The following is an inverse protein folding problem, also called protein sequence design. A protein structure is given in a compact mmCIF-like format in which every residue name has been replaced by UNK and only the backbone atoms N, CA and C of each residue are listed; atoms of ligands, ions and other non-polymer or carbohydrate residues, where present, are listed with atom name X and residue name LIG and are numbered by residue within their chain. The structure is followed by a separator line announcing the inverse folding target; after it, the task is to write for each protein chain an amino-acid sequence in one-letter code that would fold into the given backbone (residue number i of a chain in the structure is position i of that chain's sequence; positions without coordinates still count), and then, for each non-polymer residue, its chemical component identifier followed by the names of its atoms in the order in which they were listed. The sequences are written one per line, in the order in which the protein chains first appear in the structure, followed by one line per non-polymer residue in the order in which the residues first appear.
data_IF_405173285683
#
_entry.id   IF_405173285683
#
_cell.length_a   1.000
_cell.length_b   1.000
_cell.length_c   1.000
_cell.angle_alpha   90.00
_cell.angle_beta   90.00
_cell.angle_gamma   90.00
#
_symmetry.space_group_name_H-M   'P 1'
#
loop_
_entity.id
_entity.type
_entity.pdbx_description
1 polymer ?
#
# COMPACT_ATOMS: atom_id res chain seq x y z
N UNK A 1 -54.10 11.86 3.18
CA UNK A 1 -52.39 11.05 3.52
C UNK A 1 -51.54 12.70 3.48
N UNK A 2 -50.88 12.32 5.18
CA UNK A 2 -49.80 12.97 5.04
C UNK A 2 -48.67 12.27 4.94
N UNK A 3 -47.38 13.21 4.71
CA UNK A 3 -45.98 12.30 4.57
C UNK A 3 -46.08 11.78 5.62
N UNK A 4 -45.90 10.25 5.33
CA UNK A 4 -45.14 9.22 6.07
C UNK A 4 -43.36 9.77 6.95
N UNK A 5 -43.42 10.43 7.67
CA UNK A 5 -42.04 10.91 8.03
C UNK A 5 -41.49 9.50 8.56
N UNK A 6 -40.74 8.53 8.18
CA UNK A 6 -40.03 7.38 9.11
C UNK A 6 -39.04 8.23 9.90
N UNK A 7 -39.00 8.10 10.89
CA UNK A 7 -38.01 8.58 12.10
C UNK A 7 -36.79 7.13 11.83
N UNK A 8 -35.64 7.39 10.93
CA UNK A 8 -34.86 6.69 10.72
C UNK A 8 -33.89 6.03 12.19
N UNK A 9 -34.11 4.74 12.03
CA UNK A 9 -33.70 3.44 13.58
C UNK A 9 -32.23 4.03 13.67
N UNK A 10 -31.63 3.84 14.88
CA UNK A 10 -30.41 3.84 15.33
C UNK A 10 -29.62 2.56 14.51
N UNK A 11 -29.71 1.77 14.15
CA UNK A 11 -28.98 0.65 13.17
C UNK A 11 -29.35 1.31 11.87
N UNK A 12 -30.41 1.86 11.41
CA UNK A 12 -30.46 2.64 9.93
C UNK A 12 -29.09 3.60 10.00
N UNK A 13 -29.02 4.62 10.75
CA UNK A 13 -27.66 5.26 10.80
C UNK A 13 -26.41 5.37 10.72
N UNK A 14 -26.03 3.88 11.31
CA UNK A 14 -25.25 3.39 11.95
C UNK A 14 -24.85 3.07 10.26
N UNK A 15 -25.71 1.84 9.72
CA UNK A 15 -25.47 0.62 8.62
C UNK A 15 -25.32 2.72 7.40
N UNK A 16 -26.19 3.39 7.37
CA UNK A 16 -25.66 4.90 6.40
C UNK A 16 -24.50 5.31 6.44
N UNK A 17 -23.86 5.85 7.79
CA UNK A 17 -22.71 6.10 8.28
C UNK A 17 -21.52 5.03 7.79
N UNK A 18 -21.42 3.88 8.24
CA UNK A 18 -20.94 2.64 7.27
C UNK A 18 -20.52 2.74 5.68
N UNK A 19 -21.57 3.49 5.49
CA UNK A 19 -21.41 3.31 3.73
C UNK A 19 -21.10 4.34 3.53
N UNK A 20 -21.38 5.76 3.79
CA UNK A 20 -20.38 7.32 3.72
C UNK A 20 -18.99 6.77 3.82
N UNK A 21 -18.73 6.10 5.13
CA UNK A 21 -17.29 5.87 5.41
C UNK A 21 -17.05 4.96 3.83
N UNK A 22 -17.36 3.82 3.81
CA UNK A 22 -16.96 3.46 2.21
C UNK A 22 -16.75 4.09 0.99
N UNK A 23 -17.93 4.47 0.69
CA UNK A 23 -17.66 5.75 -0.48
C UNK A 23 -16.82 6.78 -0.40
N UNK A 24 -16.32 7.12 0.70
CA UNK A 24 -15.25 8.34 0.82
C UNK A 24 -13.86 7.95 0.64
N UNK A 25 -13.81 6.68 1.47
CA UNK A 25 -12.44 6.29 1.30
C UNK A 25 -12.31 5.22 0.55
N UNK A 26 -13.29 4.76 -0.72
CA UNK A 26 -13.04 4.26 -2.01
C UNK A 26 -12.59 5.92 -2.89
N UNK A 27 -13.07 6.85 -2.99
CA UNK A 27 -13.11 8.55 -3.38
C UNK A 27 -11.62 8.31 -3.59
N UNK A 28 -11.05 8.46 -1.78
CA UNK A 28 -9.68 9.30 -1.29
C UNK A 28 -8.80 8.17 -1.87
N UNK A 29 -8.85 7.19 -1.74
CA UNK A 29 -7.97 6.00 -2.12
C UNK A 29 -7.80 5.56 -3.88
N UNK A 30 -8.83 6.41 -4.46
CA UNK A 30 -8.75 6.72 -5.93
C UNK A 30 -9.27 5.23 -6.54
N UNK A 31 -10.22 4.18 -5.59
CA UNK A 31 -11.14 3.22 -5.95
C UNK A 31 -11.89 3.40 -6.80
N UNK A 32 -12.57 4.61 -7.11
CA UNK A 32 -13.60 5.74 -7.43
C UNK A 32 -13.12 6.67 -7.86
N UNK A 33 -13.86 7.63 -8.91
CA UNK A 33 -13.08 8.42 -9.38
C UNK A 33 -13.59 9.71 -8.49
N UNK A 34 -12.44 10.73 -8.48
CA UNK A 34 -11.25 11.34 -9.37
C UNK A 34 -9.71 9.90 -9.32
N UNK A 35 -9.57 9.16 -10.43
CA UNK A 35 -8.75 8.51 -11.13
C UNK A 35 -7.39 9.64 -10.87
N UNK A 36 -6.01 9.03 -10.57
CA UNK A 36 -4.82 9.78 -11.04
C UNK A 36 -4.45 9.28 -12.94
N UNK A 37 -3.85 9.93 -13.15
CA UNK A 37 -3.45 9.97 -14.38
C UNK A 37 -2.06 9.43 -14.37
N UNK A 38 -1.07 8.82 -13.41
CA UNK A 38 -0.15 7.71 -13.70
C UNK A 38 0.40 6.75 -12.15
N UNK A 39 0.61 6.20 -12.47
CA UNK A 39 1.24 4.96 -11.09
C UNK A 39 1.82 5.54 -10.04
N UNK A 40 2.57 6.76 -10.35
CA UNK A 40 3.29 7.61 -9.88
C UNK A 40 2.60 8.72 -8.58
N UNK A 41 1.74 9.32 -9.31
CA UNK A 41 0.60 9.94 -8.63
C UNK A 41 -0.28 8.93 -7.64
N UNK A 42 -0.59 7.98 -8.06
CA UNK A 42 -1.38 6.91 -6.64
C UNK A 42 -0.23 6.78 -5.87
N UNK A 43 0.66 6.29 -6.65
CA UNK A 43 1.66 6.66 -5.02
C UNK A 43 1.95 7.29 -3.95
N UNK A 44 2.00 8.55 -4.76
CA UNK A 44 2.22 10.25 -4.03
C UNK A 44 0.36 10.34 -3.26
N UNK A 45 -0.42 9.65 -3.82
CA UNK A 45 -1.60 10.58 -3.17
C UNK A 45 -1.76 9.12 -2.07
N UNK A 46 -1.38 8.22 -1.96
CA UNK A 46 -1.17 6.87 -0.76
C UNK A 46 -0.14 7.06 0.06
N UNK A 47 0.60 7.76 -0.29
CA UNK A 47 1.77 7.71 0.47
C UNK A 47 3.26 6.63 0.53
N UNK A 48 2.90 5.90 0.78
CA UNK A 48 3.06 4.02 0.15
C UNK A 48 1.86 3.25 0.41
N UNK A 49 2.61 2.21 -0.58
CA UNK A 49 1.92 1.49 -0.94
C UNK A 49 2.36 -0.06 -0.95
N UNK A 50 1.69 -0.97 -0.10
CA UNK A 50 2.73 -2.01 0.43
C UNK A 50 2.68 -3.36 -0.87
N UNK A 51 4.01 -3.24 -1.28
CA UNK A 51 4.06 -4.86 -2.57
C UNK A 51 4.72 -5.74 -2.51
N UNK A 52 4.64 -6.32 -1.39
CA UNK A 52 5.11 -7.73 -0.88
C UNK A 52 5.08 -8.47 -2.15
N UNK A 53 4.08 -8.60 -3.16
CA UNK A 53 4.01 -9.32 -4.20
C UNK A 53 3.86 -8.53 -5.48
N UNK A 54 5.01 -8.19 -5.81
CA UNK A 54 5.27 -7.01 -6.78
C UNK A 54 3.79 -7.15 -7.96
N UNK A 55 3.18 -8.40 -8.18
CA UNK A 55 2.92 -8.76 -9.71
C UNK A 55 0.88 -8.07 -9.38
N UNK A 56 0.76 -8.41 -7.90
CA UNK A 56 -0.30 -7.91 -7.58
C UNK A 56 -0.33 -6.32 -7.11
N UNK A 57 0.66 -5.96 -6.66
CA UNK A 57 0.81 -4.90 -6.46
C UNK A 57 0.86 -3.89 -7.76
N UNK A 58 0.99 -4.12 -8.66
CA UNK A 58 0.78 -3.27 -10.09
C UNK A 58 -0.60 -3.23 -10.59
N UNK A 59 -1.15 -3.87 -9.79
CA UNK A 59 -2.50 -4.25 -10.20
C UNK A 59 -3.31 -2.89 -9.23
N UNK A 60 -2.79 -2.68 -7.97
CA UNK A 60 -3.35 -2.17 -6.92
C UNK A 60 -2.59 -0.57 -7.61
N UNK A 61 -1.98 -0.50 -7.89
CA UNK A 61 -1.55 0.69 -9.12
C UNK A 61 -2.98 1.30 -10.30
N UNK A 62 -2.71 0.07 -10.95
CA UNK A 62 -3.40 0.19 -12.26
C UNK A 62 -4.81 0.56 -11.92
N UNK A 63 -5.64 0.12 -11.13
CA UNK A 63 -6.83 0.47 -10.54
C UNK A 63 -7.21 1.85 -10.10
N UNK A 64 -6.22 2.25 -9.95
CA UNK A 64 -6.73 3.96 -9.44
C UNK A 64 -5.92 4.86 -10.23
N UNK A 65 -5.31 4.34 -11.73
CA UNK A 65 -5.49 5.18 -12.93
C UNK A 65 -6.22 5.00 -14.29
N UNK A 66 -6.57 6.50 -14.71
CA UNK A 66 -7.67 6.06 -15.66
C UNK A 66 -7.06 5.23 -16.90
N UNK A 67 -5.58 5.01 -17.21
CA UNK A 67 -5.61 3.61 -18.25
C UNK A 67 -4.02 3.27 -17.90
N UNK A 68 -3.30 3.03 -16.96
CA UNK A 68 -2.20 2.70 -16.54
C UNK A 68 -2.64 0.83 -16.93
N UNK A 69 -1.43 0.44 -17.85
CA UNK A 69 -1.30 -0.72 -18.42
C UNK A 69 0.18 -1.49 -17.65
N UNK A 70 0.08 -2.91 -16.81
CA UNK A 70 1.25 -3.22 -16.50
C UNK A 70 2.84 -3.00 -16.65
N UNK A 71 3.19 -2.38 -18.01
CA UNK A 71 4.45 -2.11 -18.27
C UNK A 71 4.50 -0.57 -18.23
N UNK A 72 3.66 0.05 -17.51
CA UNK A 72 3.89 1.57 -17.31
C UNK A 72 3.92 1.99 -15.95
N UNK A 73 3.41 0.58 -15.29
CA UNK A 73 4.23 0.47 -13.50
C UNK A 73 5.62 0.29 -13.67
N UNK A 74 6.04 -1.43 -14.65
CA UNK A 74 7.08 -1.23 -14.38
C UNK A 74 8.28 -0.14 -14.95
N UNK A 75 7.80 0.43 -16.38
CA UNK A 75 8.77 1.59 -16.23
C UNK A 75 8.63 2.48 -15.47
N UNK A 76 7.89 3.33 -14.94
CA UNK A 76 8.13 3.94 -13.42
C UNK A 76 8.93 3.27 -12.11
N UNK A 77 8.69 1.81 -11.66
CA UNK A 77 10.00 1.61 -11.11
C UNK A 77 11.20 1.53 -11.63
N UNK A 78 11.44 1.63 -13.29
CA UNK A 78 13.00 1.40 -14.01
C UNK A 78 13.56 2.95 -14.08
N UNK A 79 12.39 3.72 -14.33
CA UNK A 79 13.08 5.15 -14.17
C UNK A 79 13.34 5.64 -12.70
N UNK A 80 12.79 5.06 -11.36
CA UNK A 80 13.22 5.34 -10.33
C UNK A 80 12.15 6.47 -10.04
N UNK A 81 10.62 6.76 -10.93
CA UNK A 81 9.47 7.78 -10.18
C UNK A 81 8.95 6.57 -9.19
N UNK A 82 8.93 5.57 -9.04
CA UNK A 82 8.64 4.76 -7.96
C UNK A 82 9.26 3.77 -7.22
N UNK A 83 9.70 3.72 -6.51
CA UNK A 83 11.32 2.99 -5.48
C UNK A 83 10.10 1.71 -4.82
N UNK A 84 10.87 1.12 -4.52
CA UNK A 84 10.39 0.15 -3.68
C UNK A 84 11.52 -1.00 -2.91
N UNK A 85 11.31 -0.87 -1.32
CA UNK A 85 12.47 -1.22 -0.47
C UNK A 85 11.34 -1.51 0.58
N UNK A 86 12.29 -1.96 1.96
CA UNK A 86 11.20 -2.10 3.36
C UNK A 86 10.91 -0.70 3.85
N UNK A 87 9.74 -0.45 4.31
CA UNK A 87 9.72 1.00 4.85
C UNK A 87 8.73 0.76 5.88
N UNK A 88 8.47 1.63 6.80
CA UNK A 88 7.34 1.58 7.85
C UNK A 88 7.04 0.45 8.94
N UNK A 89 6.14 -0.19 8.23
CA UNK A 89 6.25 -1.67 8.68
C UNK A 89 7.10 -3.22 8.32
N UNK A 90 8.29 -3.86 8.60
CA UNK A 90 9.27 -4.52 7.56
C UNK A 90 8.72 -5.17 6.68
N UNK A 91 8.07 -4.62 5.71
CA UNK A 91 7.46 -5.32 4.37
C UNK A 91 8.21 -4.23 3.08
N UNK A 92 7.76 -4.96 1.82
CA UNK A 92 8.21 -3.99 0.60
C UNK A 92 7.13 -3.02 0.83
N UNK A 93 7.36 -2.12 0.13
CA UNK A 93 6.30 -0.71 -0.41
C UNK A 93 6.93 -0.18 -1.35
N UNK A 94 5.79 0.18 -2.30
CA UNK A 94 6.30 1.30 -3.06
C UNK A 94 5.97 2.56 -2.46
N UNK A 95 7.06 3.59 -2.97
CA UNK A 95 7.35 4.93 -2.13
C UNK A 95 7.67 5.68 -3.37
N UNK A 96 7.02 6.90 -3.55
CA UNK A 96 7.11 7.91 -4.40
C UNK A 96 8.75 8.27 -4.36
N UNK A 97 10.03 8.34 -5.12
CA UNK A 97 11.19 8.74 -4.90
C UNK A 97 11.22 10.31 -4.19
N UNK A 98 10.52 11.28 -4.19
CA UNK A 98 10.41 12.73 -3.12
C UNK A 98 10.28 12.66 -1.92
N UNK A 99 9.36 10.79 -1.51
CA UNK A 99 8.58 10.86 -0.31
C UNK A 99 9.93 9.27 0.39
N UNK A 100 10.76 9.19 -0.27
CA UNK A 100 11.81 7.68 0.13
C UNK A 100 12.61 8.39 1.00
N UNK A 101 13.04 9.29 0.79
CA UNK A 101 14.06 10.09 2.34
C UNK A 101 13.87 10.25 2.94
N UNK A 102 12.59 10.92 3.71
CA UNK A 102 12.10 11.76 4.79
C UNK A 102 11.08 10.68 5.61
N UNK A 103 10.49 9.57 4.50
CA UNK A 103 10.01 8.64 5.48
C UNK A 103 10.64 7.36 5.62
N UNK A 104 11.94 7.38 5.18
CA UNK A 104 13.09 6.33 5.94
C UNK A 104 13.73 7.10 6.99
N UNK A 105 13.75 8.21 7.17
CA UNK A 105 14.20 9.16 8.35
C UNK A 105 13.12 9.30 9.39
N UNK A 106 11.98 8.89 8.89
CA UNK A 106 10.96 8.60 10.18
C UNK A 106 11.08 7.02 10.67
N UNK A 107 11.32 6.12 10.12
CA UNK A 107 10.78 4.92 9.80
C UNK A 107 12.20 4.07 9.79
N UNK A 108 13.36 4.18 9.56
CA UNK A 108 14.42 3.00 9.45
C UNK A 108 14.80 2.75 11.21
N UNK A 109 14.93 3.69 11.73
CA UNK A 109 15.50 3.60 13.05
C UNK A 109 14.49 2.47 13.71
N UNK A 110 13.08 2.30 13.92
CA UNK A 110 12.14 1.47 14.70
C UNK A 110 12.24 0.08 13.70
N UNK A 111 12.25 -0.12 12.59
CA UNK A 111 12.49 -1.18 11.58
C UNK A 111 13.55 -1.87 11.79
N UNK A 112 14.76 -1.01 11.93
CA UNK A 112 16.22 -1.64 13.22
C UNK A 112 15.86 -2.34 13.96
N UNK A 113 15.18 -1.68 14.90
CA UNK A 113 14.51 -2.27 16.49
C UNK A 113 13.85 -3.18 16.61
N UNK A 114 13.14 -3.30 15.74
CA UNK A 114 11.80 -4.50 15.69
C UNK A 114 12.65 -5.57 14.60
N UNK A 115 13.69 -5.42 14.07
CA UNK A 115 14.54 -6.50 13.52
C UNK A 115 15.79 -7.46 14.16
N UNK A 116 16.32 -6.27 15.29
CA UNK A 116 17.32 -7.19 16.53
C UNK A 116 16.88 -8.73 16.57
N UNK A 117 16.23 -8.98 16.78
CA UNK A 117 15.93 -10.55 17.34
C UNK A 117 16.69 -11.26 16.39
N UNK A 118 16.03 -11.12 14.81
CA UNK A 118 15.90 -11.33 13.67
C UNK A 118 17.56 -10.99 13.21
N UNK A 119 18.12 -10.14 13.12
CA UNK A 119 19.72 -9.92 13.33
C UNK A 119 20.36 -10.63 14.27
N UNK A 120 20.02 -11.37 15.37
CA UNK A 120 21.07 -11.89 16.19
C UNK A 120 20.96 -12.86 15.75
N UNK A 121 19.80 -13.48 15.24
CA UNK A 121 19.40 -14.91 14.32
C UNK A 121 20.37 -15.48 13.37
N UNK A 122 20.59 -14.43 12.65
CA UNK A 122 21.13 -14.77 11.18
C UNK A 122 22.44 -14.22 11.25
N UNK A 123 23.04 -13.80 11.97
CA UNK A 123 24.59 -13.12 12.70
C UNK A 123 24.45 -11.92 11.51
N UNK A 124 23.33 -10.98 11.71
CA UNK A 124 23.92 -9.52 10.95
C UNK A 124 24.07 -8.45 12.40
N UNK A 125 24.88 -8.50 12.73
CA UNK A 125 25.77 -7.65 13.76
C UNK A 125 26.26 -6.47 13.15
N UNK A 126 26.64 -5.82 14.17
CA UNK A 126 26.95 -4.11 13.71
C UNK A 126 28.12 -3.94 12.72
N UNK A 127 29.21 -4.71 13.25
CA UNK A 127 30.59 -5.08 12.40
C UNK A 127 30.01 -5.45 11.15
N UNK A 128 28.82 -7.19 10.71
CA UNK A 128 28.90 -7.84 9.49
C UNK A 128 27.99 -7.00 8.72
N UNK A 129 26.90 -6.04 9.29
CA UNK A 129 26.12 -5.45 8.75
C UNK A 129 27.09 -3.76 8.00
N UNK A 130 28.07 -3.26 8.53
CA UNK A 130 28.99 -2.71 8.02
C UNK A 130 29.53 -2.90 7.04
N UNK A 131 30.15 -4.26 7.22
CA UNK A 131 30.83 -4.90 6.04
C UNK A 131 30.20 -4.86 5.00
N UNK A 132 29.31 -5.89 4.92
CA UNK A 132 27.87 -6.10 4.17
C UNK A 132 27.43 -4.79 3.77
N UNK A 133 27.19 -4.03 4.03
CA UNK A 133 26.72 -2.54 3.81
C UNK A 133 27.99 -1.90 2.39
N UNK A 134 29.00 -1.74 3.00
CA UNK A 134 30.14 -1.37 1.43
C UNK A 134 30.15 -2.22 0.71
N UNK A 135 30.24 -3.82 0.91
CA UNK A 135 30.61 -4.87 -0.08
C UNK A 135 29.18 -4.61 -0.98
N UNK A 136 27.83 -3.93 -0.33
CA UNK A 136 26.65 -4.25 -1.80
C UNK A 136 26.89 -2.75 -2.22
N UNK A 137 26.94 -1.75 -1.36
CA UNK A 137 27.09 -0.14 -2.02
C UNK A 137 27.96 -0.38 -3.33
N UNK A 138 29.13 -0.89 -3.69
CA UNK A 138 30.40 -0.90 -4.11
C UNK A 138 30.03 -1.64 -5.23
N UNK A 139 28.98 -2.56 -5.01
CA UNK A 139 28.76 -3.59 -6.00
C UNK A 139 27.92 -3.29 -6.81
N UNK A 140 26.80 -2.17 -6.40
CA UNK A 140 25.90 -1.15 -7.33
C UNK A 140 26.02 0.18 -7.32
N UNK A 141 27.34 0.79 -7.48
CA UNK A 141 27.32 1.85 -7.51
C UNK A 141 27.88 2.25 -8.77
N UNK A 142 27.56 3.47 -9.38
CA UNK A 142 28.00 3.92 -10.90
C UNK A 142 26.81 3.66 -12.11
N UNK A 143 25.53 3.19 -11.53
CA UNK A 143 24.64 2.91 -12.17
C UNK A 143 24.36 1.28 -12.39
N UNK A 144 25.22 0.65 -11.77
CA UNK A 144 25.74 -0.86 -11.60
C UNK A 144 24.18 -1.83 -10.81
N UNK A 145 22.89 -1.56 -11.74
CA UNK A 145 22.21 -1.90 -10.94
C UNK A 145 21.86 -4.04 -10.99
N UNK A 146 22.00 -4.89 -9.64
CA UNK A 146 22.10 -5.41 -9.83
C UNK A 146 21.10 -6.82 -9.30
N UNK A 147 20.92 -7.70 -10.17
CA UNK A 147 19.49 -8.99 -9.59
C UNK A 147 20.40 -9.49 -8.06
N UNK A 148 19.18 -10.49 -7.39
CA UNK A 148 19.04 -10.89 -6.19
C UNK A 148 20.23 -12.00 -6.09
N UNK A 149 20.80 -12.48 -7.25
CA UNK A 149 21.61 -13.66 -7.41
C UNK A 149 23.02 -13.42 -7.81
N UNK A 150 23.27 -11.73 -8.20
CA UNK A 150 24.74 -11.49 -8.55
C UNK A 150 24.99 -10.64 -6.81
N UNK A 151 24.03 -10.08 -6.55
CA UNK A 151 24.16 -9.47 -5.27
C UNK A 151 24.82 -10.92 -3.71
N UNK A 152 24.05 -12.19 -4.13
CA UNK A 152 24.75 -12.67 -3.37
C UNK A 152 26.17 -13.21 -3.72
N UNK A 153 26.08 -13.68 -5.05
CA UNK A 153 27.71 -13.84 -5.33
C UNK A 153 29.00 -13.49 -4.80
N UNK A 154 28.58 -11.79 -4.85
CA UNK A 154 29.36 -10.44 -4.39
C UNK A 154 29.44 -10.89 -2.84
N UNK A 155 28.32 -11.30 -1.85
CA UNK A 155 28.21 -11.38 -0.62
C UNK A 155 29.36 -12.75 0.29
N UNK A 156 28.95 -14.03 -1.18
CA UNK A 156 29.71 -15.26 -0.94
C UNK A 156 31.16 -15.41 -1.29
N UNK A 157 31.41 -14.32 -1.88
CA UNK A 157 33.16 -13.92 -2.41
C UNK A 157 33.67 -13.45 -1.48
N UNK A 158 33.20 -12.74 -0.54
CA UNK A 158 33.60 -12.32 0.88
C UNK A 158 32.78 -13.01 1.98
N UNK A 159 32.44 -14.31 1.79
CA UNK A 159 32.38 -14.93 3.20
C UNK A 159 31.24 -14.96 4.52
N UNK A 160 30.45 -13.66 3.36
CA UNK A 160 29.03 -13.67 4.01
C UNK A 160 28.09 -14.45 3.53
N UNK A 161 26.83 -14.87 4.40
CA UNK A 161 25.73 -15.49 4.11
C UNK A 161 25.20 -15.23 2.72
N UNK A 162 25.35 -16.10 1.25
CA UNK A 162 25.09 -15.74 0.02
C UNK A 162 23.69 -16.40 -0.09
N UNK A 163 22.58 -17.62 0.76
CA UNK A 163 21.78 -18.00 1.10
C UNK A 163 20.93 -18.10 1.94
N UNK A 164 19.57 -18.67 2.14
CA UNK A 164 19.01 -18.45 3.22
C UNK A 164 18.35 -17.05 4.07
N UNK A 165 17.82 -17.26 5.35
CA UNK A 165 17.37 -16.22 6.22
C UNK A 165 19.13 -15.29 6.50
N UNK A 166 20.14 -15.96 6.69
CA UNK A 166 21.12 -14.76 6.49
C UNK A 166 21.50 -13.49 5.51
N UNK A 167 21.32 -14.01 4.55
CA UNK A 167 20.99 -13.49 3.21
C UNK A 167 20.04 -12.60 3.07
N UNK A 168 18.86 -12.68 3.03
CA UNK A 168 17.71 -11.79 3.49
C UNK A 168 17.69 -11.01 4.09
N UNK A 169 18.21 -10.98 5.49
CA UNK A 169 18.23 -10.08 6.28
C UNK A 169 19.95 -9.37 6.34
N UNK A 170 20.83 -9.58 5.31
CA UNK A 170 21.69 -8.49 4.68
C UNK A 170 20.98 -7.68 3.69
N UNK A 171 20.48 -8.19 2.38
CA UNK A 171 19.47 -6.92 1.62
C UNK A 171 18.54 -6.19 2.27
N UNK A 172 18.09 -7.19 3.57
CA UNK A 172 17.31 -6.07 3.93
C UNK A 172 17.67 -5.23 5.33
N UNK A 173 18.89 -5.39 5.15
CA UNK A 173 19.57 -4.32 6.56
C UNK A 173 20.04 -3.13 6.10
N UNK A 174 20.38 -3.69 4.65
CA UNK A 174 21.25 -2.69 3.27
C UNK A 174 20.19 -1.91 3.22
N UNK A 175 18.57 -2.17 2.51
CA UNK A 175 17.54 -1.42 2.51
C UNK A 175 16.98 -0.17 3.56
N UNK A 176 17.14 -0.50 4.75
CA UNK A 176 17.12 -0.09 6.21
C UNK A 176 17.84 0.95 6.16
N UNK A 177 18.98 0.82 5.66
CA UNK A 177 20.21 1.45 6.33
C UNK A 177 20.52 2.23 4.75
N UNK A 178 19.58 2.09 3.87
CA UNK A 178 19.55 3.60 3.13
C UNK A 178 21.07 3.21 2.39
N UNK A 179 21.05 2.05 2.36
CA UNK A 179 22.26 1.97 1.31
C UNK A 179 21.98 0.82 -0.16
N UNK A 180 20.98 0.26 -0.10
CA UNK A 180 19.85 -0.67 -1.08
C UNK A 180 18.52 0.19 -1.53
N UNK A 181 17.76 0.47 -3.03
CA UNK A 181 16.86 0.27 -3.15
C UNK A 181 16.49 -0.28 -4.23
N UNK A 182 15.31 -0.62 -4.75
CA UNK A 182 14.42 -1.27 -6.04
C UNK A 182 15.74 -0.54 -6.74
N UNK A 183 16.38 -1.47 -8.10
CA UNK A 183 16.89 -0.84 -8.94
C UNK A 183 15.94 -0.90 -10.46
N UNK A 184 16.67 -1.13 -11.65
CA UNK A 184 15.66 -1.34 -12.57
C UNK A 184 15.39 -2.64 -12.80
N UNK A 185 14.06 -2.88 -12.83
CA UNK A 185 13.69 -4.57 -13.20
C UNK A 185 14.21 -5.07 -14.49
N UNK A 186 14.48 -6.31 -14.46
CA UNK A 186 15.58 -6.79 -15.50
C UNK A 186 14.12 -8.28 -15.69
N UNK A 187 14.23 -8.70 -17.59
CA UNK A 187 13.66 -9.76 -17.52
C UNK A 187 14.40 -11.25 -17.80
N UNK A 188 13.84 -12.20 -17.15
CA UNK A 188 14.95 -13.19 -17.51
C UNK A 188 14.72 -14.12 -18.63
N UNK A 189 15.98 -15.07 -19.11
CA UNK A 189 15.25 -15.79 -20.53
C UNK A 189 14.12 -16.52 -20.64
N UNK A 190 13.63 -16.41 -19.32
CA UNK A 190 12.00 -16.98 -19.19
C UNK A 190 10.73 -16.36 -19.60
N UNK A 191 10.94 -14.78 -19.78
CA UNK A 191 10.22 -13.33 -19.61
C UNK A 191 9.66 -13.13 -18.14
N UNK A 192 10.20 -13.94 -17.06
CA UNK A 192 9.84 -13.46 -15.74
C UNK A 192 10.14 -11.96 -15.17
N UNK A 193 9.78 -11.48 -14.86
CA UNK A 193 10.52 -10.24 -14.13
C UNK A 193 11.17 -10.23 -13.07
N UNK A 194 12.19 -10.08 -12.91
CA UNK A 194 13.33 -10.14 -11.99
C UNK A 194 13.50 -8.62 -11.28
N UNK A 195 13.33 -8.69 -9.79
CA UNK A 195 13.90 -7.48 -9.13
C UNK A 195 15.49 -7.42 -9.29
N UNK A 196 15.76 -6.32 -9.58
CA UNK A 196 17.30 -5.63 -8.81
C UNK A 196 17.51 -4.52 -8.02
N UNK A 197 18.81 -4.27 -7.36
CA UNK A 197 18.75 -3.62 -6.42
C UNK A 197 20.04 -2.58 -7.09
N UNK A 198 19.59 -1.42 -6.91
CA UNK A 198 20.56 -0.20 -6.87
C UNK A 198 20.88 0.02 -5.54
N UNK A 199 22.10 1.66 -5.92
CA UNK A 199 22.49 2.20 -4.87
C UNK A 199 21.15 3.67 -4.67
N UNK A 200 21.18 3.68 -2.96
CA UNK A 200 20.31 4.37 -2.90
C UNK A 200 20.15 5.86 -3.06
N UNK A 201 21.51 6.41 -2.98
CA UNK A 201 21.80 7.82 -3.03
C UNK A 201 22.01 8.19 -4.58
N UNK A 202 21.44 7.17 -5.83
CA UNK A 202 21.76 7.46 -7.24
C UNK A 202 20.18 7.61 -7.28
N UNK A 203 19.09 6.51 -6.97
CA UNK A 203 18.10 6.81 -7.12
C UNK A 203 17.11 7.52 -6.15
N UNK A 204 17.30 8.26 -4.68
CA UNK A 204 16.64 9.09 -4.05
C UNK A 204 17.67 10.38 -4.17
N UNK A 205 18.03 11.50 -4.86
CA UNK A 205 18.75 12.36 -4.97
C UNK A 205 18.37 13.34 -3.77
N UNK A 206 19.69 13.90 -2.75
CA UNK A 206 19.11 15.22 -1.66
C UNK A 206 18.86 14.51 -0.27
N UNK A 207 18.49 12.81 -0.26
CA UNK A 207 18.22 12.25 1.28
C UNK A 207 19.52 12.65 1.99
N UNK A 208 18.83 12.70 3.47
CA UNK A 208 19.91 12.82 4.06
C UNK A 208 19.97 11.40 4.72
N UNK A 209 21.32 11.28 5.28
CA UNK A 209 21.59 9.77 5.78
C UNK A 209 21.33 9.32 7.48
N UNK A 210 21.33 10.53 8.02
CA UNK A 210 21.36 10.76 9.27
C UNK A 210 19.86 10.22 9.91
N UNK A 211 18.88 10.12 10.81
CA UNK A 211 18.23 9.91 11.35
C UNK A 211 17.60 11.62 11.43
N UNK A 212 16.04 11.64 11.28
CA UNK A 212 15.24 13.13 11.44
C UNK A 212 15.08 13.69 12.73
N UNK A 213 15.77 14.42 13.67
CA UNK A 213 15.62 14.80 14.80
C UNK A 213 14.71 16.31 14.65
N UNK A 214 14.18 16.71 15.70
CA UNK A 214 14.00 17.87 16.12
C UNK A 214 12.84 18.45 15.36
N UNK A 215 13.26 19.63 14.95
CA UNK A 215 11.73 20.26 13.98
C UNK A 215 11.67 19.29 12.69
N UNK A 216 12.78 19.08 12.28
CA UNK A 216 12.71 18.32 10.70
C UNK A 216 11.72 17.19 10.77
N UNK A 217 12.08 16.40 12.33
CA UNK A 217 11.07 14.87 12.73
C UNK A 217 9.63 15.63 12.95
N UNK A 218 9.83 16.61 13.12
CA UNK A 218 7.88 16.82 13.35
C UNK A 218 7.44 17.59 12.76
N UNK A 219 8.45 18.20 11.18
CA UNK A 219 7.17 18.47 10.38
C UNK A 219 7.16 17.25 9.07
N UNK A 220 7.93 16.22 9.33
CA UNK A 220 7.73 14.91 8.84
C UNK A 220 6.53 14.23 9.28
N UNK A 221 6.41 13.99 10.23
CA UNK A 221 5.02 13.33 11.34
C UNK A 221 4.11 14.52 11.06
N UNK A 222 3.86 15.84 11.04
CA UNK A 222 2.97 16.61 10.39
C UNK A 222 2.62 16.05 9.05
N UNK A 223 3.75 16.00 8.04
CA UNK A 223 3.32 15.74 6.61
C UNK A 223 2.69 14.57 6.57
N UNK A 224 3.45 13.40 7.01
CA UNK A 224 2.79 11.88 7.34
C UNK A 224 1.06 11.76 7.46
N UNK A 225 1.25 12.64 8.54
CA UNK A 225 -0.12 12.77 9.34
C UNK A 225 -1.00 13.20 8.62
N UNK A 226 -0.73 14.59 7.86
CA UNK A 226 -1.94 15.49 6.49
C UNK A 226 -1.71 14.30 5.74
N UNK A 227 -1.30 13.53 5.10
CA UNK A 227 -1.18 12.51 4.02
C UNK A 227 -1.77 11.40 4.29
N UNK A 228 -1.85 10.81 5.20
CA UNK A 228 -3.07 9.67 5.67
C UNK A 228 -3.98 10.30 5.74
N UNK A 229 -4.20 11.24 6.26
CA UNK A 229 -6.03 11.15 6.79
C UNK A 229 -6.28 11.82 5.20
N UNK A 230 -5.69 12.52 4.57
CA UNK A 230 -6.00 13.12 3.46
C UNK A 230 -6.14 11.84 2.09
N UNK A 231 -5.81 10.71 2.43
CA UNK A 231 -5.71 9.47 1.42
C UNK A 231 -6.84 8.68 2.05
N UNK A 232 -6.98 8.46 3.48
CA UNK A 232 -7.35 7.39 4.39
C UNK A 232 -8.62 7.94 5.25
N UNK A 233 -8.67 8.92 5.19
CA UNK A 233 -9.96 9.91 6.12
C UNK A 233 -11.16 9.26 5.71
N UNK A 234 -12.09 8.71 6.13
CA UNK A 234 -12.13 8.95 7.71
C UNK A 234 -11.58 8.27 8.08
N UNK A 235 -10.62 8.24 8.91
CA UNK A 235 -9.34 7.04 10.05
C UNK A 235 -9.36 7.55 11.30
N UNK A 236 -8.47 6.68 12.13
CA UNK A 236 -8.56 6.92 13.70
C UNK A 236 -6.76 7.06 14.00
N UNK A 237 -6.48 7.78 15.07
CA UNK A 237 -5.03 7.51 15.25
C UNK A 237 -4.12 6.40 15.46
N UNK A 238 -5.55 5.31 15.49
CA UNK A 238 -4.82 3.54 15.90
C UNK A 238 -4.38 2.68 14.76
N UNK A 239 -5.72 3.71 13.26
CA UNK A 239 -5.22 3.11 12.24
C UNK A 239 -3.78 4.23 11.51
N UNK A 240 -4.33 5.63 11.47
CA UNK A 240 -2.53 6.07 11.29
C UNK A 240 -1.02 5.30 11.91
N UNK A 241 -1.09 5.13 13.56
CA UNK A 241 -0.05 4.04 14.25
C UNK A 241 0.11 3.06 13.80
N UNK A 242 -1.05 2.38 13.82
CA UNK A 242 -0.13 0.64 12.99
C UNK A 242 0.22 0.65 11.83
N UNK A 243 -0.82 1.51 10.67
CA UNK A 243 -0.29 1.93 9.49
C UNK A 243 1.09 2.40 9.25
N UNK A 244 1.75 3.23 10.13
CA UNK A 244 2.94 4.15 10.63
C UNK A 244 4.08 3.23 10.78
N UNK A 245 3.59 1.92 11.37
CA UNK A 245 4.65 1.26 12.51
C UNK A 245 5.28 2.52 13.55
N UNK A 246 4.24 3.56 13.40
CA UNK A 246 5.17 4.73 14.36
C UNK A 246 4.06 4.29 15.66
N UNK A 247 4.32 5.57 16.55
CA UNK A 247 3.85 5.41 17.79
C UNK A 247 2.36 6.24 17.83
N UNK A 248 1.69 5.68 18.66
CA UNK A 248 0.26 6.81 19.28
C UNK A 248 0.89 8.06 19.29
N UNK A 249 1.78 8.38 20.02
CA UNK A 249 2.36 9.49 20.79
C UNK A 249 3.44 10.39 19.32
N UNK A 250 3.43 9.98 18.52
CA UNK A 250 4.15 10.23 17.23
C UNK A 250 3.06 10.81 16.11
N UNK A 251 2.04 9.67 15.89
CA UNK A 251 0.62 10.73 15.60
C UNK A 251 -0.04 11.90 16.06
N UNK A 252 0.05 11.18 17.34
CA UNK A 252 -0.92 13.01 18.20
C UNK A 252 0.19 14.17 17.73
N UNK A 253 1.50 13.76 18.02
CA UNK A 253 2.54 15.26 17.60
C UNK A 253 2.11 15.58 15.91
N UNK A 254 1.94 14.25 15.63
CA UNK A 254 1.87 15.04 13.79
C UNK A 254 0.54 15.61 13.38
N UNK A 255 -0.62 15.33 14.26
CA UNK A 255 -1.83 16.15 13.66
C UNK A 255 -1.81 17.31 14.82
N UNK A 256 -0.78 18.13 15.75
CA UNK A 256 -0.64 19.05 15.92
C UNK A 256 0.13 19.85 15.08
N UNK A 257 1.12 19.56 14.69
CA UNK A 257 2.48 19.71 13.98
C UNK A 257 1.65 20.06 12.06
N UNK A 258 0.49 19.24 11.89
CA UNK A 258 -0.27 18.80 10.75
C UNK A 258 -0.92 20.63 10.99
N UNK A 259 -1.59 20.96 11.92
CA UNK A 259 -2.44 21.79 11.86
C UNK A 259 -1.83 23.19 11.74
N UNK A 260 -0.43 23.50 12.29
CA UNK A 260 0.85 24.24 11.86
C UNK A 260 0.93 24.75 10.72
N UNK A 261 1.40 23.36 9.87
CA UNK A 261 2.09 23.42 8.60
C UNK A 261 0.99 23.52 7.46
N UNK A 262 -0.51 22.66 7.79
CA UNK A 262 -1.53 23.32 7.19
C UNK A 262 -2.86 23.98 7.29
N UNK A 263 -3.38 24.94 8.29
CA UNK A 263 -4.26 25.30 9.43
C UNK A 263 -5.58 25.03 8.39
N UNK A 264 -6.15 23.93 9.00
CA UNK A 264 -7.77 23.65 8.57
C UNK A 264 -7.77 22.56 7.85
N UNK A 265 -6.36 21.50 7.01
CA UNK A 265 -6.56 21.01 6.45
C UNK A 265 -7.22 19.49 6.98
N UNK A 266 -7.21 19.54 7.93
CA UNK A 266 -8.14 18.02 9.19
C UNK A 266 -9.01 18.74 10.08
N UNK A 267 -10.11 17.83 9.87
CA UNK A 267 -11.26 17.92 10.86
C UNK A 267 -11.69 16.21 11.64
N UNK A 268 -12.01 16.74 12.86
CA UNK A 268 -12.22 15.15 13.53
C UNK A 268 -14.24 15.54 13.89
N UNK A 269 -13.97 13.54 13.62
CA UNK A 269 -15.52 13.92 14.24
C UNK A 269 -15.34 12.50 15.11
N UNK A 270 -16.74 12.76 16.05
CA UNK A 270 -16.76 11.47 16.89
C UNK A 270 -17.86 11.11 16.66
N UNK A 271 -17.78 9.08 16.19
CA UNK A 271 -18.75 8.38 15.84
C UNK A 271 -18.66 7.07 16.45
N UNK A 272 -19.68 6.14 17.41
CA UNK A 272 -19.46 5.16 17.62
C UNK A 272 -18.08 4.85 18.52
N UNK A 273 -18.14 5.72 19.19
CA UNK A 273 -17.36 5.90 20.68
C UNK A 273 -15.65 5.93 19.37
N UNK A 274 -15.61 6.08 18.50
CA UNK A 274 -14.29 6.45 18.23
C UNK A 274 -14.22 8.00 17.64
N UNK A 275 -12.77 8.64 17.66
CA UNK A 275 -12.62 9.95 16.83
C UNK A 275 -11.77 9.61 15.88
N UNK A 276 -12.26 10.43 14.68
CA UNK A 276 -11.65 9.85 13.32
C UNK A 276 -11.50 11.31 12.68
N UNK A 277 -10.58 10.91 12.02
CA UNK A 277 -9.53 12.51 11.46
C UNK A 277 -9.63 12.12 9.67
N UNK A 278 -10.20 13.24 8.99
CA UNK A 278 -10.60 13.53 7.38
C UNK A 278 -10.00 14.79 7.43
N UNK A 279 -10.33 15.10 5.77
CA UNK A 279 -10.56 16.01 4.96
C UNK A 279 -11.96 16.84 5.29
N UNK A 280 -11.85 18.09 5.85
CA UNK A 280 -12.94 18.48 6.56
C UNK A 280 -14.18 18.65 5.25
N UNK A 281 -14.15 18.66 4.08
CA UNK A 281 -15.12 18.82 3.12
C UNK A 281 -15.90 17.24 3.32
N UNK A 282 -15.04 15.88 3.76
CA UNK A 282 -15.69 14.89 3.86
C UNK A 282 -16.47 15.03 5.19
N UNK A 283 -16.39 15.76 6.13
CA UNK A 283 -16.59 15.86 7.14
C UNK A 283 -18.19 16.69 7.25
N UNK A 284 -18.25 17.29 6.22
CA UNK A 284 -19.47 17.93 6.22
C UNK A 284 -20.30 16.72 5.15
N UNK A 285 -19.77 16.00 4.41
CA UNK A 285 -20.97 14.76 3.87
C UNK A 285 -20.85 14.09 4.21
N UNK A 286 -20.23 13.72 5.76
CA UNK A 286 -20.83 12.64 6.21
C UNK A 286 -21.89 13.12 7.52
N UNK A 287 -21.64 14.36 7.99
CA UNK A 287 -23.22 14.87 9.01
C UNK A 287 -24.05 15.79 8.37
N UNK A 288 -23.77 15.85 6.61
CA UNK A 288 -24.67 16.69 5.74
C UNK A 288 -26.09 15.36 5.76
N UNK A 289 -27.25 16.09 6.52
CA UNK A 289 -28.48 14.93 6.61
C UNK A 289 -29.22 14.88 5.48
N UNK A 290 -28.84 15.72 4.11
CA UNK A 290 -29.62 15.60 2.60
C UNK A 290 -27.96 16.09 1.53
N UNK A 291 -27.09 15.11 2.22
CA UNK A 291 -26.15 14.69 1.08
C UNK A 291 -26.64 13.90 0.02
N UNK A 292 -25.71 13.82 -0.94
CA UNK A 292 -26.53 12.79 -2.38
C UNK A 292 -27.15 11.53 -2.00
N UNK A 293 -28.44 11.83 -1.62
CA UNK A 293 -29.15 10.55 -1.78
C UNK A 293 -28.74 9.67 -2.57
N UNK A 294 -29.31 8.47 -2.25
CA UNK A 294 -29.42 7.15 -2.78
C UNK A 294 -29.51 6.78 -4.03
N UNK A 295 -29.56 7.87 -5.24
CA UNK A 295 -29.10 7.65 -6.19
C UNK A 295 -28.50 6.39 -6.20
N UNK A 296 -28.81 5.30 -7.20
CA UNK A 296 -27.98 4.11 -7.48
C UNK A 296 -26.80 4.95 -8.15
N UNK A 297 -25.63 4.54 -7.90
CA UNK A 297 -24.32 4.75 -8.49
C UNK A 297 -24.85 3.82 -9.72
N UNK A 298 -24.77 4.49 -11.07
CA UNK A 298 -25.62 3.61 -12.55
C UNK A 298 -24.36 2.48 -13.19
N UNK A 299 -23.25 2.54 -12.16
CA UNK A 299 -22.42 1.41 -12.31
C UNK A 299 -21.79 0.35 -11.23
N UNK A 300 -23.15 0.29 -10.12
CA UNK A 300 -23.44 -0.46 -9.39
C UNK A 300 -24.35 -2.17 -9.87
N UNK A 301 -23.79 -3.48 -9.81
CA UNK A 301 -23.31 -3.99 -8.46
C UNK A 301 -21.52 -3.55 -9.45
N UNK A 302 -20.30 -3.09 -8.74
CA UNK A 302 -19.16 -3.07 -8.84
C UNK A 302 -18.52 -4.05 -8.03
N UNK A 303 -17.36 -5.00 -8.95
CA UNK A 303 -16.47 -6.25 -8.30
C UNK A 303 -15.46 -5.44 -8.58
N UNK A 304 -14.36 -5.52 -7.39
CA UNK A 304 -12.75 -5.12 -7.47
C UNK A 304 -11.78 -6.47 -7.20
N UNK A 305 -11.43 -6.74 -8.02
CA UNK A 305 -10.43 -7.83 -7.28
C UNK A 305 -8.96 -7.02 -6.80
N UNK A 306 -9.20 -6.92 -5.21
CA UNK A 306 -8.03 -6.11 -4.71
C UNK A 306 -7.06 -7.02 -3.83
N UNK A 307 -5.65 -6.91 -4.16
CA UNK A 307 -4.53 -7.71 -3.15
C UNK A 307 -4.97 -7.32 -1.52
N UNK A 308 -4.82 -8.33 -0.90
CA UNK A 308 -5.05 -8.16 0.27
C UNK A 308 -4.11 -7.38 1.23
N UNK A 309 -2.95 -7.15 0.57
CA UNK A 309 -2.40 -6.24 1.48
C UNK A 309 -2.51 -4.56 0.92
N UNK A 310 -3.73 -4.54 -0.30
CA UNK A 310 -3.51 -3.15 -0.59
C UNK A 310 -4.75 -2.02 0.81
N UNK A 311 -4.17 -0.70 0.27
CA UNK A 311 -4.08 0.42 1.28
C UNK A 311 -5.83 0.44 1.83
N UNK A 312 -6.70 -0.36 1.21
CA UNK A 312 -8.20 -0.23 1.13
C UNK A 312 -8.21 -1.69 2.51
N UNK A 313 -7.48 -2.05 2.31
CA UNK A 313 -7.20 -3.27 3.47
C UNK A 313 -6.78 -2.75 4.45
N UNK A 314 -5.11 -2.42 4.57
CA UNK A 314 -3.69 -2.39 5.61
C UNK A 314 -4.03 -1.17 6.13
N UNK A 315 -4.85 -0.07 5.33
CA UNK A 315 -5.13 1.29 5.76
C UNK A 315 -5.54 1.41 7.02
N UNK A 316 -6.03 0.28 7.72
CA UNK A 316 -6.92 0.36 8.60
C UNK A 316 -6.73 -0.44 9.78
N UNK A 317 -6.75 -0.46 11.19
CA UNK A 317 -6.86 -1.52 11.95
C UNK A 317 -8.12 -1.59 12.76
N UNK A 318 -7.99 -0.46 13.46
CA UNK A 318 -9.54 0.04 14.13
C UNK A 318 -10.67 -0.06 13.81
N UNK A 319 -10.42 0.64 12.93
CA UNK A 319 -11.81 1.13 11.70
C UNK A 319 -12.00 0.43 10.72
N UNK A 320 -11.05 -1.27 10.52
CA UNK A 320 -11.53 -2.47 9.63
C UNK A 320 -12.31 -2.68 9.43
N UNK A 321 -13.11 -2.41 10.25
CA UNK A 321 -14.99 -3.21 10.49
C UNK A 321 -15.49 -2.56 9.06
N UNK A 322 -15.79 -1.20 8.97
CA UNK A 322 -16.57 -0.56 7.51
C UNK A 322 -15.96 -1.66 5.93
N UNK A 323 -14.94 -2.03 5.99
CA UNK A 323 -14.85 -3.35 5.18
C UNK A 323 -15.76 -4.52 4.99
N UNK A 324 -16.49 -4.84 5.96
CA UNK A 324 -17.78 -5.99 6.11
C UNK A 324 -16.95 -7.13 6.39
N UNK A 325 -16.04 -7.64 6.96
CA UNK A 325 -15.37 -8.35 7.58
C UNK A 325 -14.16 -8.39 7.95
N UNK A 326 -13.12 -9.04 7.73
CA UNK A 326 -11.43 -9.37 8.24
C UNK A 326 -10.71 -9.87 7.01
N UNK A 327 -9.83 -9.18 6.96
CA UNK A 327 -8.99 -9.59 6.14
C UNK A 327 -7.09 -9.20 6.28
N UNK A 328 -6.35 -10.21 6.11
CA UNK A 328 -6.08 -10.88 5.20
C UNK A 328 -6.63 -12.26 5.37
N UNK A 329 -6.92 -13.03 4.55
CA UNK A 329 -7.28 -14.40 5.08
C UNK A 329 -6.15 -15.77 4.45
N UNK A 330 -6.04 -16.20 4.90
CA UNK A 330 -4.77 -17.74 4.73
C UNK A 330 -5.40 -18.87 5.16
N UNK A 331 -5.44 -19.80 3.99
CA UNK A 331 -6.04 -20.75 3.94
C UNK A 331 -4.73 -21.86 4.50
N UNK A 332 -5.27 -23.24 5.05
CA UNK A 332 -3.85 -23.65 5.81
C UNK A 332 -2.81 -23.74 4.62
N UNK A 333 -2.82 -24.20 3.32
CA UNK A 333 -2.15 -24.74 2.76
C UNK A 333 -1.61 -24.14 1.58
N UNK A 334 -1.93 -22.79 1.33
CA UNK A 334 -1.77 -22.08 0.18
C UNK A 334 -1.56 -20.46 -0.26
N UNK A 335 -0.80 -19.83 0.83
CA UNK A 335 -0.44 -18.62 0.19
C UNK A 335 -1.63 -17.37 0.60
N UNK A 336 -1.18 -16.06 0.89
CA UNK A 336 -2.06 -14.91 0.97
C UNK A 336 -3.13 -15.02 -0.50
N UNK A 337 -4.49 -14.89 0.03
CA UNK A 337 -5.65 -14.76 -0.64
C UNK A 337 -6.14 -13.40 -0.69
N UNK A 338 -5.97 -13.30 -2.41
CA UNK A 338 -6.53 -11.72 -2.46
C UNK A 338 -8.26 -11.45 -1.75
N UNK A 339 -8.67 -10.29 -2.02
CA UNK A 339 -9.57 -10.24 -1.75
C UNK A 339 -10.44 -9.46 -2.83
N UNK A 340 -12.04 -10.08 -2.89
CA UNK A 340 -13.09 -9.28 -3.63
C UNK A 340 -13.66 -8.32 -2.90
N UNK A 341 -13.95 -7.24 -3.97
CA UNK A 341 -14.64 -6.56 -3.43
C UNK A 341 -16.34 -6.38 -3.89
N UNK A 342 -17.08 -6.07 -3.45
CA UNK A 342 -18.51 -5.77 -4.26
C UNK A 342 -19.18 -4.45 -3.50
N UNK A 343 -18.90 -3.61 -4.37
CA UNK A 343 -19.39 -2.05 -3.75
C UNK A 343 -18.69 -1.43 -2.52
N UNK A 344 -17.51 -2.02 -2.77
CA UNK A 344 -16.25 -1.65 -1.67
C UNK A 344 -16.39 -2.58 -0.27
N UNK A 345 -16.79 -3.45 -0.07
CA UNK A 345 -17.57 -4.44 0.80
C UNK A 345 -16.70 -6.06 0.56
N UNK A 346 -16.14 -6.64 1.63
CA UNK A 346 -15.68 -7.90 1.28
C UNK A 346 -16.53 -8.78 1.04
N UNK A 347 -16.19 -9.33 -0.13
CA UNK A 347 -17.34 -10.40 -1.07
C UNK A 347 -16.90 -11.78 -1.03
N UNK A 348 -15.56 -12.17 -0.76
CA UNK A 348 -14.96 -13.25 -1.20
C UNK A 348 -13.49 -13.26 -1.53
N UNK A 349 -12.50 -14.01 -1.98
CA UNK A 349 -11.14 -13.94 -2.63
C UNK A 349 -10.96 -14.18 -3.51
N UNK A 350 -9.97 -14.46 -4.09
CA UNK A 350 -9.29 -14.40 -5.64
C UNK A 350 -8.14 -14.98 -5.60
N UNK A 351 -7.66 -15.19 -6.26
CA UNK A 351 -5.57 -15.37 -6.67
C UNK A 351 -5.91 -15.68 -8.38
N UNK A 352 -4.99 -15.38 -9.05
CA UNK A 352 -4.32 -15.79 -10.42
C UNK A 352 -3.44 -16.93 -10.29
N UNK A 353 -3.51 -18.00 -11.63
CA UNK A 353 -2.06 -18.56 -12.11
C UNK A 353 -1.95 -18.12 -13.48
N UNK A 354 -0.95 -18.44 -13.88
CA UNK A 354 -0.46 -18.54 -15.68
C UNK A 354 -0.22 -19.96 -16.28
N UNK A 355 -1.02 -20.43 -16.89
CA UNK A 355 -0.66 -21.43 -17.97
C UNK A 355 -1.38 -21.22 -19.23
N UNK A 356 -0.87 -22.10 -20.36
CA UNK A 356 -1.07 -22.07 -21.87
C UNK A 356 -1.02 -20.64 -22.30
N UNK A 357 -0.29 -19.89 -21.68
CA UNK A 357 -0.45 -18.43 -22.35
C UNK A 357 -1.53 -17.58 -22.26
N UNK A 358 -2.55 -17.76 -20.97
CA UNK A 358 -3.22 -16.79 -20.30
C UNK A 358 -3.19 -17.06 -18.84
N UNK A 359 -3.83 -16.25 -18.38
CA UNK A 359 -4.15 -16.03 -16.59
C UNK A 359 -5.69 -16.83 -16.49
N UNK A 360 -5.24 -17.42 -15.16
CA UNK A 360 -6.75 -18.14 -14.98
C UNK A 360 -6.97 -17.12 -13.32
N UNK A 361 -7.73 -17.01 -13.36
CA UNK A 361 -8.88 -16.28 -12.11
C UNK A 361 -9.37 -17.44 -10.95
N UNK A 362 -9.22 -17.58 -10.59
CA UNK A 362 -9.91 -18.59 -8.72
C UNK A 362 -10.96 -17.43 -8.36
N UNK A 363 -12.21 -17.45 -8.67
CA UNK A 363 -12.69 -15.85 -7.50
C UNK A 363 -13.78 -17.12 -7.25
N UNK A 364 -14.28 -16.68 -5.91
CA UNK A 364 -14.66 -17.27 -4.24
C UNK A 364 -15.33 -15.88 -3.76
N UNK A 365 -16.75 -16.22 -4.63
CA UNK A 365 -17.69 -15.46 -3.33
C UNK A 365 -18.30 -15.94 -2.41
N UNK A 366 -18.12 -14.83 -1.38
CA UNK A 366 -19.62 -15.60 -0.09
C UNK A 366 -20.09 -15.69 -0.19
N UNK A 367 -21.42 -15.93 -0.97
CA UNK A 367 -22.61 -16.59 -1.70
C UNK A 367 -23.44 -16.49 -3.26
N UNK A 368 -23.75 -16.94 -3.86
CA UNK A 368 -24.20 -17.26 -5.31
C UNK A 368 -24.05 -15.70 -5.58
N UNK A 369 -23.44 -15.49 -6.98
CA UNK A 369 -23.78 -13.88 -7.83
C UNK A 369 -25.45 -14.50 -8.48
N UNK A 370 -25.21 -12.56 -8.14
CA UNK A 370 -26.82 -12.35 -9.22
C UNK A 370 -26.43 -12.33 -10.70
N UNK A 371 -27.06 -12.45 -11.66
CA UNK A 371 -27.17 -11.92 -13.12
C UNK A 371 -25.98 -10.50 -13.10
N UNK A 372 -26.26 -9.57 -12.81
CA UNK A 372 -25.88 -8.81 -12.87
C UNK A 372 -24.03 -8.36 -11.96
N UNK A 373 -24.28 -9.19 -11.02
CA UNK A 373 -22.70 -9.67 -10.25
C UNK A 373 -21.88 -10.16 -10.60
N UNK A 374 -22.68 -11.22 -11.71
CA UNK A 374 -21.64 -11.78 -12.58
C UNK A 374 -21.20 -11.22 -13.72
N UNK A 375 -22.32 -10.73 -14.35
CA UNK A 375 -21.48 -9.42 -15.54
C UNK A 375 -20.47 -8.84 -14.93
N UNK A 376 -20.41 -7.52 -13.84
CA UNK A 376 -19.48 -6.94 -12.94
C UNK A 376 -18.61 -8.25 -12.62
N UNK A 377 -18.27 -9.32 -12.28
CA UNK A 377 -17.17 -9.73 -11.89
C UNK A 377 -16.23 -10.00 -12.97
N UNK A 378 -17.02 -10.48 -14.86
CA UNK A 378 -16.77 -11.29 -15.54
C UNK A 378 -15.85 -9.75 -16.60
N UNK A 379 -16.75 -7.99 -16.25
CA UNK A 379 -16.53 -7.10 -16.73
C UNK A 379 -15.01 -6.86 -15.82
N UNK A 380 -14.64 -6.92 -14.67
CA UNK A 380 -13.46 -6.97 -13.63
C UNK A 380 -12.65 -8.07 -14.13
N UNK A 381 -12.89 -9.12 -14.46
CA UNK A 381 -11.96 -10.34 -14.88
C UNK A 381 -11.39 -9.63 -16.51
N UNK A 382 -11.94 -9.23 -17.41
CA UNK A 382 -11.77 -8.60 -18.72
C UNK A 382 -10.19 -7.84 -18.33
N UNK A 383 -10.75 -6.35 -17.64
CA UNK A 383 -9.94 -5.31 -17.11
C UNK A 383 -9.00 -6.01 -16.34
N UNK A 384 -8.94 -7.13 -15.90
CA UNK A 384 -7.16 -6.82 -15.24
C UNK A 384 -6.72 -8.28 -16.87
N UNK A 385 -6.85 -8.50 -17.16
CA UNK A 385 -6.75 -9.35 -18.64
C UNK A 385 -5.81 -8.33 -19.79
N UNK A 386 -6.93 -7.26 -19.79
CA UNK A 386 -6.37 -5.62 -20.35
C UNK A 386 -4.82 -5.35 -19.90
N UNK A 387 -5.13 -5.02 -18.54
CA UNK A 387 -3.80 -4.53 -17.60
C UNK A 387 -2.88 -5.82 -18.06
N UNK A 388 -2.54 -6.69 -17.78
CA UNK A 388 -1.78 -8.07 -18.20
C UNK A 388 -1.58 -8.01 -19.37
N UNK A 389 -2.24 -7.41 -20.86
CA UNK A 389 -2.01 -7.42 -22.23
C UNK A 389 -2.17 -8.94 -22.32
N UNK A 390 -2.51 -9.88 -21.58
CA UNK A 390 -3.12 -11.46 -22.15
C UNK A 390 -4.57 -11.43 -21.77
N UNK A 391 -4.91 -12.95 -22.18
CA UNK A 391 -6.43 -13.55 -21.92
C UNK A 391 -6.65 -13.82 -20.69
N UNK A 392 -7.61 -13.38 -19.82
CA UNK A 392 -7.95 -13.72 -18.42
C UNK A 392 -9.03 -14.49 -18.29
N UNK A 393 -9.62 -15.61 -17.53
CA UNK A 393 -10.46 -16.67 -17.77
C UNK A 393 -10.51 -17.11 -16.32
N UNK A 394 -12.17 -16.68 -15.54
CA UNK A 394 -12.52 -17.53 -14.61
C UNK A 394 -11.97 -18.70 -14.76
N UNK A 395 -12.10 -19.54 -13.48
CA UNK A 395 -12.37 -21.16 -13.41
C UNK A 395 -13.19 -21.62 -12.88
#
# INVERSE_FOLDING_TARGET
MGPDFRVATVADKADLFAERVRRLRLRRQQLRPPLSGTAGDVVRNLLAVQSQEFPYARWTLAQRTSASTSSDVEQAVADGTILRTHILRPTWHFVHRDDLGWLMGLSADRLHQGNKGMYRQTGVDEKTSALSGRILASAVADGAHKTREELAEVLGQAGLPSKGLGFIYHLMHAEVSRILVSGSPVRSSGGALKQTYALFEERVPGFVRTPLTGEDREEALGTLVLRYFGSRGPATIKDCAVWSGLTMKDVKLGIHVAGKLSPGALASLAMDGLEFYLAPEDAVELTNPGGPSRLPDARLPRIDLIQCYDEYVMGYSQSRRYLGGTAPYFPEDNGPMHVVLMDGRLAGWWRHGFSGGACHLDVRMNRPTSPPEQMALDAEVERYGQFLGMEARLL
#
